data_IF_548394485440
#
_entry.id   IF_548394485440
#
_cell.length_a   1.000
_cell.length_b   1.000
_cell.length_c   1.000
_cell.angle_alpha   90.00
_cell.angle_beta   90.00
_cell.angle_gamma   90.00
#
_symmetry.space_group_name_H-M   'P 1'
#
loop_
_entity.id
_entity.type
_entity.pdbx_description
1 polymer ?
#
# COMPACT_ATOMS: atom_id res chain seq x y z
N UNK A 1 1.04 -5.55 15.64
CA UNK A 1 0.10 -5.75 14.56
C UNK A 1 -0.33 -6.95 14.76
N UNK A 2 0.02 -8.01 14.66
CA UNK A 2 0.17 -9.73 14.86
C UNK A 2 -1.23 -10.24 16.11
N UNK A 3 -0.46 -9.21 17.61
CA UNK A 3 -1.40 -9.16 18.35
C UNK A 3 -3.03 -8.54 18.47
N UNK A 4 -2.75 -7.77 17.50
CA UNK A 4 -4.68 -7.32 17.56
C UNK A 4 -5.44 -7.85 16.66
N UNK A 5 -4.62 -8.58 15.55
CA UNK A 5 -5.14 -9.66 14.56
C UNK A 5 -5.71 -10.53 15.55
N UNK A 6 -4.87 -11.36 16.00
CA UNK A 6 -5.29 -12.05 16.97
C UNK A 6 -6.54 -12.09 17.77
N UNK A 7 -6.45 -11.18 18.73
CA UNK A 7 -7.36 -10.94 19.48
C UNK A 7 -9.15 -10.17 18.40
N UNK A 8 -8.59 -10.00 17.69
CA UNK A 8 -9.99 -9.56 16.92
C UNK A 8 -10.61 -10.82 16.38
N UNK A 9 -10.00 -11.77 15.75
CA UNK A 9 -10.68 -13.15 15.59
C UNK A 9 -10.98 -14.08 16.74
N UNK A 10 -10.31 -13.70 18.17
CA UNK A 10 -11.05 -14.23 18.75
C UNK A 10 -12.18 -13.89 19.56
N UNK A 11 -12.58 -13.05 19.13
CA UNK A 11 -14.26 -11.96 19.39
C UNK A 11 -15.03 -12.05 17.97
N UNK A 12 -14.34 -13.00 17.25
CA UNK A 12 -15.42 -12.84 15.68
C UNK A 12 -15.06 -12.10 14.72
N UNK A 13 -14.08 -11.26 14.45
CA UNK A 13 -13.50 -10.67 13.89
C UNK A 13 -12.56 -10.91 12.46
N UNK A 14 -13.25 -11.16 11.40
CA UNK A 14 -11.81 -11.92 10.86
C UNK A 14 -10.79 -11.17 10.27
N UNK A 15 -9.52 -11.56 9.92
CA UNK A 15 -8.92 -10.86 9.67
C UNK A 15 -8.63 -10.31 8.26
N UNK A 16 -9.56 -10.48 7.20
CA UNK A 16 -9.76 -9.95 6.18
C UNK A 16 -10.71 -8.46 6.58
N UNK A 17 -12.29 -8.81 7.47
CA UNK A 17 -12.77 -8.08 7.54
C UNK A 17 -11.49 -6.44 8.51
N UNK A 18 -10.61 -6.97 9.59
CA UNK A 18 -9.89 -6.00 9.92
C UNK A 18 -8.93 -5.39 8.86
N UNK A 19 -8.33 -5.83 8.56
CA UNK A 19 -7.50 -5.24 7.35
C UNK A 19 -8.12 -4.59 6.38
N UNK A 20 -9.74 -4.72 6.28
CA UNK A 20 -10.36 -3.61 5.37
C UNK A 20 -10.92 -2.18 6.28
N UNK A 21 -11.22 -1.81 7.26
CA UNK A 21 -11.64 -0.97 7.93
C UNK A 21 -10.69 0.36 7.84
N UNK A 22 -11.69 1.10 7.53
CA UNK A 22 -10.60 2.65 6.88
C UNK A 22 -10.72 3.11 9.11
N UNK A 23 -9.74 4.27 9.01
CA UNK A 23 -9.35 5.37 9.89
C UNK A 23 -10.48 6.28 9.56
N UNK A 24 -9.91 7.36 10.61
CA UNK A 24 -10.43 8.47 10.33
C UNK A 24 -10.25 9.44 8.98
N UNK A 25 -8.80 9.30 8.85
CA UNK A 25 -8.40 9.84 7.88
C UNK A 25 -8.63 9.11 6.69
N UNK A 26 -9.07 7.77 6.51
CA UNK A 26 -9.49 7.20 5.42
C UNK A 26 -8.05 6.08 5.14
N UNK A 27 -7.49 5.59 6.24
CA UNK A 27 -6.26 4.69 5.75
C UNK A 27 -7.01 3.41 6.53
N UNK A 28 -6.82 2.13 5.34
CA UNK A 28 -6.37 1.18 5.71
C UNK A 28 -5.32 0.81 6.13
N UNK A 29 -4.79 -0.71 7.53
CA UNK A 29 -4.24 -0.19 8.47
C UNK A 29 -2.71 -0.89 7.17
N UNK A 30 -3.15 -0.99 6.09
CA UNK A 30 -1.90 -1.08 5.20
C UNK A 30 -1.16 0.41 4.62
N UNK A 31 -2.23 1.42 4.59
CA UNK A 31 -1.58 2.46 4.37
C UNK A 31 -0.37 2.88 5.44
N UNK A 32 -1.51 3.01 6.78
CA UNK A 32 -0.82 2.94 8.06
C UNK A 32 0.79 2.13 8.28
N UNK A 33 1.11 1.49 8.03
CA UNK A 33 2.24 0.31 7.62
C UNK A 33 3.24 0.81 6.88
N UNK A 34 3.10 0.98 5.60
CA UNK A 34 3.55 1.68 4.66
C UNK A 34 3.85 2.84 4.98
N UNK A 35 2.98 4.23 5.95
CA UNK A 35 3.30 5.05 5.99
C UNK A 35 4.87 5.27 7.12
N UNK A 36 5.02 4.12 8.13
CA UNK A 36 5.94 3.98 9.18
C UNK A 36 6.79 3.16 8.59
N UNK A 37 7.34 2.91 7.49
CA UNK A 37 7.97 2.07 7.09
C UNK A 37 8.32 1.21 7.63
N UNK A 38 7.36 0.54 8.07
CA UNK A 38 8.04 -0.83 9.03
C UNK A 38 7.40 -2.36 7.92
N UNK A 39 8.15 -2.60 7.33
CA UNK A 39 8.25 -3.79 6.26
C UNK A 39 7.73 -5.33 6.69
N UNK A 40 7.85 -5.23 8.26
CA UNK A 40 6.71 -6.54 8.91
C UNK A 40 5.70 -6.35 8.73
N UNK A 41 5.38 -5.31 9.41
CA UNK A 41 3.92 -4.66 9.05
C UNK A 41 3.39 -4.53 7.98
N UNK A 42 4.00 -4.40 7.25
CA UNK A 42 3.63 -4.49 5.20
C UNK A 42 3.41 -5.83 4.89
N UNK A 43 4.36 -6.29 5.24
CA UNK A 43 4.22 -7.58 5.13
C UNK A 43 3.43 -8.81 5.54
N UNK A 44 3.04 -8.37 6.76
CA UNK A 44 1.93 -8.79 7.55
C UNK A 44 0.41 -8.26 6.70
N UNK A 45 0.11 -7.16 6.55
CA UNK A 45 -1.23 -7.35 6.06
C UNK A 45 -1.04 -7.71 4.70
N UNK A 46 0.12 -7.73 3.64
CA UNK A 46 -0.44 -8.26 2.66
C UNK A 46 -1.03 -9.62 2.40
N UNK A 47 -0.35 -10.21 3.79
CA UNK A 47 -0.52 -11.79 3.70
C UNK A 47 -1.85 -12.03 4.43
N UNK A 48 -2.58 -11.36 5.36
CA UNK A 48 -3.86 -10.98 6.01
C UNK A 48 -4.73 -10.90 4.62
N UNK A 49 -4.42 -10.12 3.16
CA UNK A 49 -5.23 -9.93 2.59
C UNK A 49 -5.07 -8.17 2.27
N UNK A 50 -4.73 -7.25 2.74
CA UNK A 50 -4.88 -6.18 2.48
C UNK A 50 -4.45 -6.09 1.26
N UNK A 51 -5.13 -4.89 -0.21
CA UNK A 51 -4.95 -4.93 -1.48
C UNK A 51 -4.11 -3.24 -1.58
N UNK A 52 -3.16 -3.85 -2.16
CA UNK A 52 -2.02 -2.14 -2.68
C UNK A 52 -2.59 -1.01 -3.62
N UNK A 53 -4.37 -1.42 -4.36
CA UNK A 53 -4.77 -0.75 -5.20
C UNK A 53 -5.88 0.12 -3.79
N UNK A 54 -6.42 0.15 -2.65
CA UNK A 54 -7.30 0.46 -1.98
C UNK A 54 -7.09 2.02 -1.93
N UNK A 55 -7.85 2.91 -1.72
CA UNK A 55 -7.59 4.45 -1.88
C UNK A 55 -8.09 4.75 -0.59
N UNK A 56 -6.97 5.72 -0.29
CA UNK A 56 -7.93 6.60 1.22
C UNK A 56 -8.69 7.88 0.93
N UNK A 57 -8.31 8.64 1.56
CA UNK A 57 -9.90 9.82 1.07
C UNK A 57 -9.08 10.74 0.10
N UNK A 58 -7.74 11.03 0.11
CA UNK A 58 -7.12 11.48 -1.16
C UNK A 58 -7.01 11.05 -2.15
N UNK A 59 -7.93 9.24 -2.32
CA UNK A 59 -7.35 8.62 -3.44
C UNK A 59 -6.35 7.77 -3.66
N UNK A 60 -5.07 8.57 -2.54
CA UNK A 60 -4.04 7.76 -3.58
C UNK A 60 -3.85 6.06 -2.74
N UNK A 61 -3.02 5.61 -3.13
CA UNK A 61 -3.34 4.10 -2.86
C UNK A 61 -2.02 3.72 -1.56
N UNK A 62 -1.75 2.69 -0.89
CA UNK A 62 -0.51 2.51 -0.48
C UNK A 62 0.66 2.52 -0.91
N UNK A 63 0.76 1.79 -2.55
CA UNK A 63 1.67 2.11 -3.38
C UNK A 63 2.32 3.95 -3.81
N UNK A 64 1.34 4.69 -3.75
CA UNK A 64 1.82 6.01 -4.02
C UNK A 64 2.39 6.40 -2.81
N UNK A 65 2.36 6.48 -1.78
CA UNK A 65 2.68 6.31 -0.26
C UNK A 65 4.12 5.75 -0.25
N UNK A 66 4.65 4.59 -0.79
CA UNK A 66 5.82 3.93 -0.70
C UNK A 66 6.80 4.73 -1.90
N UNK A 67 6.16 4.97 -3.04
CA UNK A 67 6.42 5.99 -4.10
C UNK A 67 7.15 7.51 -3.64
N UNK A 68 6.09 8.32 -2.72
CA UNK A 68 6.58 9.30 -2.27
C UNK A 68 8.01 9.12 -1.40
N UNK A 69 7.71 8.54 -0.69
CA UNK A 69 8.72 8.16 0.55
C UNK A 69 10.02 7.76 -0.12
N UNK A 70 10.27 7.20 -1.26
CA UNK A 70 11.38 6.37 -1.76
C UNK A 70 11.62 4.94 -0.91
N UNK A 71 10.60 4.39 -0.57
CA UNK A 71 10.74 3.03 0.24
C UNK A 71 10.55 1.70 -0.77
N UNK A 72 11.54 1.67 -1.56
CA UNK A 72 11.63 0.83 -2.79
C UNK A 72 11.75 -0.43 -2.52
N UNK A 73 12.07 -1.11 -1.53
CA UNK A 73 11.62 -2.68 -0.85
C UNK A 73 10.56 -2.69 -0.30
N UNK A 74 9.57 -1.68 -0.10
CA UNK A 74 8.05 -1.52 0.57
C UNK A 74 7.21 -2.15 -1.01
N UNK A 75 7.88 -1.34 -1.84
CA UNK A 75 7.24 -1.35 -3.17
C UNK A 75 7.39 -2.77 -4.14
N UNK A 76 8.56 -3.00 -4.09
CA UNK A 76 8.91 -4.62 -4.61
C UNK A 76 8.22 -5.80 -3.66
N UNK A 77 7.94 -5.48 -2.31
CA UNK A 77 6.81 -6.45 -1.64
C UNK A 77 5.65 -6.40 -2.05
N UNK A 78 5.09 -5.38 -2.23
CA UNK A 78 3.90 -5.17 -2.42
C UNK A 78 3.55 -5.51 -3.98
N UNK A 79 4.24 -4.98 -5.01
CA UNK A 79 4.41 -5.85 -6.53
C UNK A 79 4.11 -7.50 -6.49
N UNK A 80 5.46 -8.07 -5.27
CA UNK A 80 5.57 -9.67 -5.20
C UNK A 80 4.71 -10.29 -4.66
N UNK A 81 3.71 -9.51 -3.61
CA UNK A 81 3.15 -10.75 -2.79
C UNK A 81 1.18 -9.99 -3.26
N UNK A 82 1.10 -8.72 -4.21
CA UNK A 82 -0.15 -8.93 -5.16
C UNK A 82 -0.19 -8.70 -6.42
N UNK A 83 0.66 -9.35 -6.96
CA UNK A 83 0.94 -9.40 -8.64
C UNK A 83 -0.69 -8.92 -9.33
N UNK A 84 -1.63 -9.56 -8.70
CA UNK A 84 -3.42 -9.02 -9.14
C UNK A 84 -3.61 -7.73 -8.92
N UNK A 85 -3.30 -6.89 -8.63
CA UNK A 85 -3.34 -5.60 -7.79
C UNK A 85 -2.76 -4.76 -8.73
N UNK A 86 -1.16 -5.40 -8.86
CA UNK A 86 -0.39 -4.37 -9.79
C UNK A 86 -0.91 -3.29 -10.49
N UNK A 87 -1.39 -4.11 -11.77
CA UNK A 87 -1.64 -2.96 -12.86
C UNK A 87 -2.41 -1.74 -12.26
N UNK A 88 -3.86 -2.58 -11.55
CA UNK A 88 -4.79 -1.26 -10.82
C UNK A 88 -4.02 -0.62 -10.48
N UNK A 89 -3.37 -0.77 -9.47
CA UNK A 89 -2.30 0.46 -8.59
C UNK A 89 -1.77 1.13 -8.90
N UNK A 90 -1.15 0.70 -10.41
CA UNK A 90 0.07 1.73 -11.14
C UNK A 90 -1.01 2.60 -12.24
N UNK A 91 -2.29 2.02 -12.32
CA UNK A 91 -3.02 3.24 -13.08
C UNK A 91 -3.81 4.03 -12.37
N UNK A 92 -3.91 3.68 -10.76
CA UNK A 92 -4.73 4.37 -9.87
C UNK A 92 -4.23 5.70 -9.97
N UNK A 93 -5.23 6.66 -9.98
CA UNK A 93 -4.42 8.11 -9.61
C UNK A 93 -4.64 8.71 -8.25
N UNK A 94 -4.48 9.53 -7.55
CA UNK A 94 -5.02 10.28 -6.70
C UNK A 94 -5.99 11.43 -6.93
N UNK A 95 -6.12 12.39 -5.76
CA UNK A 95 -7.05 13.62 -5.46
C UNK A 95 -6.78 14.63 -6.83
N UNK A 96 -5.39 14.93 -7.39
CA UNK A 96 -4.51 15.49 -7.96
C UNK A 96 -4.50 15.26 -9.44
N UNK A 97 -4.60 13.74 -9.76
CA UNK A 97 -4.61 12.89 -10.70
C UNK A 97 -3.38 11.98 -11.07
N UNK A 98 -2.39 12.53 -9.69
CA UNK A 98 -0.87 11.87 -9.86
C UNK A 98 -1.31 10.27 -9.68
N UNK A 99 -0.23 9.50 -10.89
CA UNK A 99 -0.14 8.01 -10.58
C UNK A 99 0.94 7.79 -9.44
N UNK A 100 1.34 6.91 -8.67
CA UNK A 100 2.67 6.34 -8.13
C UNK A 100 3.92 6.90 -8.91
N UNK A 101 3.45 6.80 -10.24
CA UNK A 101 4.57 7.13 -11.48
C UNK A 101 5.44 8.50 -10.92
N UNK A 102 4.14 9.39 -11.37
CA UNK A 102 4.19 10.84 -10.89
C UNK A 102 4.59 11.28 -9.24
N UNK A 103 4.28 10.59 -8.80
CA UNK A 103 4.96 10.67 -7.00
C UNK A 103 6.33 10.72 -7.18
N UNK A 104 7.03 9.68 -7.45
CA UNK A 104 8.23 8.84 -7.35
C UNK A 104 8.93 9.85 -8.42
N UNK A 105 8.43 10.56 -9.30
CA UNK A 105 9.25 11.75 -10.00
C UNK A 105 9.14 12.77 -9.32
N UNK A 106 8.27 13.35 -8.49
CA UNK A 106 8.22 14.54 -7.87
C UNK A 106 8.59 14.74 -6.56
N UNK A 107 9.45 13.42 -6.03
CA UNK A 107 10.25 13.51 -4.85
C UNK A 107 11.49 13.21 -5.06
N UNK A 108 11.30 12.74 -6.43
CA UNK A 108 13.15 12.18 -7.04
C UNK A 108 13.59 11.57 -6.71
N UNK A 109 12.35 10.15 -6.81
CA UNK A 109 12.95 8.36 -6.31
C UNK A 109 13.64 7.86 -7.77
N UNK A 110 14.53 8.54 -8.01
CA UNK A 110 15.15 7.98 -8.94
C UNK A 110 15.33 6.19 -9.18
N UNK A 111 15.65 5.58 -8.44
CA UNK A 111 14.90 4.30 -8.69
C UNK A 111 13.88 3.62 -8.63
N UNK A 112 12.71 4.20 -8.03
CA UNK A 112 11.34 4.18 -8.09
C UNK A 112 11.44 4.12 -9.13
N UNK A 113 11.64 5.37 -9.79
CA UNK A 113 11.25 5.67 -11.20
C UNK A 113 11.14 4.57 -12.45
N UNK A 114 12.48 3.89 -12.69
CA UNK A 114 13.06 3.14 -13.49
C UNK A 114 12.66 2.00 -13.11
N UNK A 115 12.19 1.55 -11.50
CA UNK A 115 11.37 0.25 -11.55
C UNK A 115 10.28 0.28 -11.93
N UNK A 116 9.47 1.10 -11.55
CA UNK A 116 7.65 1.03 -11.99
C UNK A 116 7.66 1.01 -13.34
N UNK A 117 8.14 1.89 -14.23
CA UNK A 117 8.54 1.74 -15.99
C UNK A 117 8.75 0.50 -16.40
N UNK A 118 9.73 -0.49 -15.39
CA UNK A 118 9.88 -1.69 -16.03
C UNK A 118 8.75 -1.88 -15.65
N UNK A 119 8.11 -1.74 -14.67
CA UNK A 119 6.91 -2.97 -13.75
C UNK A 119 5.87 -3.04 -14.86
N UNK A 120 5.86 -1.70 -15.69
CA UNK A 120 4.67 -1.39 -16.44
C UNK A 120 3.59 -0.05 -16.58
N UNK A 121 4.37 0.57 -15.43
CA UNK A 121 3.81 2.12 -15.13
C UNK A 121 3.27 3.25 -16.45
#
# INVERSE_FOLDING_TARGET
>A
MEVFLQWSESIGCTREEMISFYDAEGNVPLHSAVHSGDFKAVELCLKSGAKISTQQHDLSTPVHLACAQGAIDIVKLMFGLQPTEKTLSLASCDIQKMTPLHCAAMFDRVEIVHFLIQEGA
#
